data_IF_587675626335
#
_entry.id   IF_587675626335
#
_cell.length_a   1.000
_cell.length_b   1.000
_cell.length_c   1.000
_cell.angle_alpha   90.00
_cell.angle_beta   90.00
_cell.angle_gamma   90.00
#
_symmetry.space_group_name_H-M   'P 1'
#
loop_
_entity.id
_entity.type
_entity.pdbx_description
1 polymer ?
#
# COMPACT_ATOMS: atom_id res chain seq x y z
N UNK A 1 18.82 13.07 -22.69
CA UNK A 1 17.64 12.50 -21.34
C UNK A 1 18.75 11.43 -20.55
N UNK A 2 18.30 12.43 -19.07
CA UNK A 2 19.66 11.93 -18.24
C UNK A 2 19.41 10.25 -17.48
N UNK A 3 20.17 9.61 -18.20
CA UNK A 3 19.86 8.36 -18.03
C UNK A 3 19.91 7.53 -16.57
N UNK A 4 19.66 8.38 -15.58
CA UNK A 4 19.02 8.68 -13.94
C UNK A 4 17.78 8.41 -13.70
N UNK A 5 16.89 9.25 -14.91
CA UNK A 5 15.59 9.57 -14.62
C UNK A 5 14.80 8.51 -14.59
N UNK A 6 14.02 8.08 -13.49
CA UNK A 6 13.09 6.85 -13.35
C UNK A 6 11.86 7.38 -13.34
N UNK A 7 11.22 8.29 -13.98
CA UNK A 7 9.93 8.63 -14.50
C UNK A 7 9.72 7.58 -15.90
N UNK A 8 10.28 7.71 -16.48
CA UNK A 8 9.83 7.05 -17.87
C UNK A 8 9.85 5.36 -17.39
N UNK A 9 10.58 4.74 -16.27
CA UNK A 9 10.94 3.72 -16.35
C UNK A 9 9.36 3.24 -15.33
N UNK A 10 9.10 3.95 -14.52
CA UNK A 10 8.24 3.99 -13.05
C UNK A 10 7.06 3.72 -14.27
N UNK A 11 6.82 4.54 -15.27
CA UNK A 11 5.55 4.90 -16.04
C UNK A 11 5.74 3.64 -17.36
N UNK A 12 6.46 2.78 -17.87
CA UNK A 12 6.29 1.78 -18.32
C UNK A 12 5.98 0.50 -17.80
N UNK A 13 6.19 0.60 -16.21
CA UNK A 13 5.99 -0.69 -15.26
C UNK A 13 4.98 -0.65 -15.42
N UNK A 14 4.09 0.33 -14.89
CA UNK A 14 2.43 1.30 -15.05
C UNK A 14 1.49 0.58 -15.93
N UNK A 15 2.24 1.02 -17.16
CA UNK A 15 2.00 0.51 -18.77
C UNK A 15 1.95 -0.60 -18.87
N UNK A 16 2.35 -1.71 -18.13
CA UNK A 16 3.14 -2.99 -18.78
C UNK A 16 2.07 -3.59 -17.42
N UNK A 17 1.76 -3.29 -16.20
CA UNK A 17 0.93 -3.82 -15.77
C UNK A 17 -0.45 -3.37 -15.92
N UNK A 18 -0.60 -2.27 -16.70
CA UNK A 18 -2.07 -2.04 -16.98
C UNK A 18 -2.64 -2.88 -18.34
N UNK A 19 -1.78 -2.87 -19.15
CA UNK A 19 -1.57 -4.19 -20.33
C UNK A 19 -1.54 -5.27 -20.08
N UNK A 20 -1.38 -5.64 -18.98
CA UNK A 20 -1.41 -7.45 -18.66
C UNK A 20 -0.24 -7.96 -19.02
N UNK A 21 1.08 -7.32 -19.46
CA UNK A 21 2.22 -7.64 -19.79
C UNK A 21 2.91 -9.19 -19.71
N UNK A 22 3.16 -9.90 -20.54
CA UNK A 22 3.86 -11.15 -20.01
C UNK A 22 4.91 -11.14 -19.14
N UNK A 23 5.57 -11.88 -18.31
CA UNK A 23 6.74 -12.07 -17.43
C UNK A 23 7.95 -11.35 -17.90
N UNK A 24 8.06 -12.11 -19.21
CA UNK A 24 9.19 -11.91 -19.98
C UNK A 24 10.05 -9.93 -20.11
N UNK A 25 8.70 -9.38 -20.63
CA UNK A 25 8.37 -8.06 -20.77
C UNK A 25 8.73 -7.23 -19.81
N UNK A 26 7.81 -7.65 -18.70
CA UNK A 26 7.89 -6.72 -17.80
C UNK A 26 9.22 -6.85 -17.06
N UNK A 27 9.81 -8.38 -17.19
CA UNK A 27 11.34 -8.59 -15.83
C UNK A 27 12.69 -7.33 -17.09
N UNK A 28 12.26 -7.54 -18.53
CA UNK A 28 13.05 -6.46 -18.93
C UNK A 28 13.20 -5.03 -18.53
N UNK A 29 11.89 -4.59 -18.42
CA UNK A 29 11.22 -3.09 -17.82
C UNK A 29 12.33 -3.01 -16.70
N UNK A 30 11.83 -4.14 -15.75
CA UNK A 30 12.10 -4.04 -14.02
C UNK A 30 13.55 -3.86 -13.62
N UNK A 31 14.55 -4.82 -14.84
CA UNK A 31 15.99 -4.35 -14.68
C UNK A 31 16.38 -3.36 -14.98
N UNK A 32 15.86 -2.87 -16.54
CA UNK A 32 16.28 -1.70 -16.65
C UNK A 32 16.03 -0.32 -15.25
N UNK A 33 14.91 -0.25 -14.99
CA UNK A 33 14.82 0.76 -13.75
C UNK A 33 15.47 0.26 -13.04
N UNK A 34 15.93 -0.86 -11.96
CA UNK A 34 16.72 -1.18 -11.08
C UNK A 34 18.49 -0.47 -11.38
N UNK A 35 18.77 -0.66 -12.78
CA UNK A 35 20.01 -0.79 -13.42
C UNK A 35 20.41 1.33 -13.16
N UNK A 36 19.32 1.61 -13.29
CA UNK A 36 18.95 3.50 -13.53
C UNK A 36 18.95 3.83 -12.06
N UNK A 37 17.64 3.60 -10.92
CA UNK A 37 17.37 3.99 -10.07
C UNK A 37 17.62 2.54 -8.95
N UNK A 38 17.92 2.22 -9.06
CA UNK A 38 17.62 0.98 -8.08
C UNK A 38 16.96 1.35 -6.71
N UNK A 39 16.76 2.49 -5.79
CA UNK A 39 15.77 2.07 -4.89
C UNK A 39 14.87 3.33 -5.13
N UNK A 40 14.30 3.49 -6.35
CA UNK A 40 13.15 4.17 -6.88
C UNK A 40 11.79 3.84 -6.52
N UNK A 41 11.15 3.86 -5.13
CA UNK A 41 10.00 3.35 -4.31
C UNK A 41 8.94 3.82 -5.40
N UNK A 42 8.87 4.34 -6.14
CA UNK A 42 7.90 4.39 -7.42
C UNK A 42 7.45 3.38 -7.83
N UNK A 43 8.80 2.96 -8.92
CA UNK A 43 9.17 1.50 -9.70
C UNK A 43 9.22 0.14 -8.74
N UNK A 44 9.38 0.28 -7.43
CA UNK A 44 9.03 -1.11 -6.59
C UNK A 44 7.93 -1.14 -6.19
N UNK A 45 6.84 -0.05 -6.11
CA UNK A 45 5.85 0.35 -5.77
C UNK A 45 4.75 -0.67 -7.18
N UNK A 46 5.18 0.10 -8.40
CA UNK A 46 4.60 -1.05 -9.79
C UNK A 46 4.77 -2.13 -9.44
N UNK A 47 6.35 -2.86 -9.35
CA UNK A 47 6.64 -3.91 -9.67
C UNK A 47 5.88 -4.94 -8.69
N UNK A 48 5.74 -4.06 -6.87
CA UNK A 48 4.83 -4.91 -6.25
C UNK A 48 3.46 -5.34 -6.86
N UNK A 49 2.74 -4.46 -7.20
CA UNK A 49 1.41 -4.35 -7.58
C UNK A 49 1.32 -5.43 -9.08
N UNK A 50 2.42 -5.35 -10.02
CA UNK A 50 2.55 -6.27 -10.84
C UNK A 50 2.67 -7.87 -10.18
N UNK A 51 3.38 -8.34 -9.49
CA UNK A 51 3.30 -9.52 -8.85
C UNK A 51 2.33 -9.77 -8.41
N UNK A 52 1.70 -8.92 -7.44
CA UNK A 52 0.22 -9.33 -7.17
C UNK A 52 -1.04 -9.88 -8.03
N UNK A 53 -0.90 -8.92 -9.41
CA UNK A 53 -1.71 -9.26 -10.25
C UNK A 53 -1.62 -10.49 -10.72
N UNK A 54 -0.43 -10.68 -11.48
CA UNK A 54 0.36 -12.11 -11.76
C UNK A 54 -0.01 -13.42 -11.01
N UNK A 55 0.25 -13.44 -9.69
CA UNK A 55 0.37 -14.29 -8.95
C UNK A 55 -0.90 -14.72 -8.35
N UNK A 56 -2.08 -14.13 -8.83
CA UNK A 56 -3.29 -13.83 -8.05
C UNK A 56 -3.38 -13.98 -6.78
N UNK A 57 -2.78 -12.79 -6.33
CA UNK A 57 -2.54 -12.63 -5.00
C UNK A 57 -1.58 -13.23 -3.33
N UNK A 58 -0.95 -14.35 -4.86
CA UNK A 58 0.31 -14.56 -3.87
C UNK A 58 0.77 -13.82 -2.51
N UNK A 59 0.32 -13.17 -1.54
CA UNK A 59 0.25 -12.77 -0.64
C UNK A 59 2.17 -12.87 0.06
N UNK A 60 2.70 -14.34 -0.13
CA UNK A 60 4.32 -14.44 0.54
C UNK A 60 5.17 -14.08 -0.56
N UNK A 61 4.92 -14.34 -1.77
CA UNK A 61 6.03 -13.61 -2.38
C UNK A 61 6.05 -12.47 -3.04
N UNK A 62 4.36 -11.68 -2.92
CA UNK A 62 4.54 -10.21 -2.66
C UNK A 62 5.23 -9.78 -1.41
N UNK A 63 5.24 -10.48 -0.22
CA UNK A 63 6.12 -10.00 0.55
C UNK A 63 7.36 -10.65 0.79
N UNK A 64 7.28 -11.36 0.44
CA UNK A 64 9.19 -11.74 0.34
C UNK A 64 10.01 -10.32 -0.84
N UNK A 65 9.45 -10.16 -2.00
CA UNK A 65 9.66 -9.02 -2.37
C UNK A 65 9.68 -7.88 -1.94
N UNK A 66 8.81 -7.61 -1.18
CA UNK A 66 9.06 -6.23 -0.25
C UNK A 66 10.24 -6.18 0.49
N UNK A 67 10.20 -7.33 1.22
CA UNK A 67 11.19 -7.30 2.40
C UNK A 67 12.59 -7.18 1.86
N UNK A 68 12.97 -7.98 0.78
CA UNK A 68 14.31 -8.08 -0.15
C UNK A 68 14.29 -6.38 -0.06
N UNK A 69 13.95 -5.82 -1.24
CA UNK A 69 13.63 -4.83 -1.53
C UNK A 69 13.42 -3.44 -0.65
N UNK A 70 13.05 -3.48 0.47
CA UNK A 70 13.42 -2.42 1.65
C UNK A 70 14.71 -3.17 2.91
N UNK A 71 15.00 -4.52 2.79
CA UNK A 71 16.30 -4.42 3.29
C UNK A 71 17.81 -4.30 2.25
N UNK A 72 17.01 -3.87 1.35
CA UNK A 72 18.50 -3.57 0.31
C UNK A 72 18.39 -1.61 0.11
N UNK A 73 17.62 -0.82 0.79
CA UNK A 73 17.14 0.33 0.54
C UNK A 73 18.11 0.95 1.59
N UNK A 74 18.22 2.46 1.15
CA UNK A 74 19.27 3.27 2.11
C UNK A 74 18.52 3.44 3.19
N UNK A 75 18.98 3.82 4.39
CA UNK A 75 17.82 4.15 5.67
C UNK A 75 17.38 5.55 5.40
N UNK A 76 16.29 5.94 5.70
CA UNK A 76 15.51 7.00 5.62
C UNK A 76 14.49 6.98 4.09
N UNK A 77 14.90 5.41 3.10
CA UNK A 77 14.00 6.07 1.80
C UNK A 77 13.02 5.37 2.05
N UNK A 78 11.79 5.64 1.56
CA UNK A 78 10.73 5.20 1.12
C UNK A 78 10.21 3.38 0.88
N UNK A 79 11.48 3.31 0.33
CA UNK A 79 11.58 1.82 -0.22
C UNK A 79 11.49 0.58 1.07
N UNK A 80 12.19 1.32 2.25
CA UNK A 80 11.98 1.00 3.22
C UNK A 80 10.46 0.67 3.76
N UNK A 81 9.51 0.79 3.09
CA UNK A 81 7.88 0.83 3.75
C UNK A 81 7.18 -0.19 2.80
N UNK A 82 8.14 -0.66 1.35
CA UNK A 82 7.45 -1.79 0.95
C UNK A 82 6.60 -2.69 1.45
N UNK A 83 6.98 -3.36 2.48
CA UNK A 83 6.53 -4.44 3.60
C UNK A 83 5.27 -3.87 3.92
N UNK A 84 5.23 -2.95 4.32
CA UNK A 84 3.73 -2.07 4.42
C UNK A 84 3.14 -2.30 3.32
N UNK A 85 3.12 -1.72 2.02
CA UNK A 85 2.20 -1.95 0.64
C UNK A 85 1.68 -3.34 0.68
N UNK A 86 2.98 -4.38 1.04
CA UNK A 86 2.46 -5.50 0.82
C UNK A 86 1.26 -6.62 1.58
N UNK A 87 1.81 -6.15 3.31
CA UNK A 87 0.91 -6.24 4.25
C UNK A 87 -0.69 -5.25 4.05
N UNK A 88 -1.06 -4.09 3.81
CA UNK A 88 -2.00 -3.36 2.96
C UNK A 88 -2.64 -4.41 1.86
N UNK A 89 -1.82 -4.72 0.94
CA UNK A 89 -2.68 -5.83 0.12
C UNK A 89 -3.08 -7.09 0.53
N UNK A 90 -2.57 -7.51 1.26
CA UNK A 90 -2.49 -8.58 1.81
C UNK A 90 -4.11 -8.20 2.61
N UNK A 91 -4.36 -7.39 3.28
CA UNK A 91 -5.50 -6.68 4.62
C UNK A 91 -6.48 -6.61 3.39
N UNK A 92 -6.39 -6.16 2.62
CA UNK A 92 -7.30 -5.53 1.34
C UNK A 92 -8.09 -6.71 0.43
N UNK A 93 -7.06 -7.59 0.02
CA UNK A 93 -7.73 -8.54 -0.78
C UNK A 93 -8.72 -9.51 -0.65
N UNK A 94 -8.90 -9.86 0.99
CA UNK A 94 -9.76 -10.78 1.31
C UNK A 94 -9.79 -11.84 0.90
N UNK A 95 -8.67 -12.31 0.40
CA UNK A 95 -8.42 -13.86 -0.51
C UNK A 95 -6.68 -13.67 -0.43
N UNK A 96 -6.75 -14.97 -0.20
CA UNK A 96 -5.48 -15.96 -0.20
C UNK A 96 -4.87 -16.89 0.78
N UNK A 97 -3.63 -17.26 0.79
CA UNK A 97 -2.95 -18.11 1.68
C UNK A 97 -2.90 -17.67 3.17
N UNK A 98 -3.31 -17.56 4.41
CA UNK A 98 -3.00 -17.10 5.17
C UNK A 98 -1.49 -16.56 6.08
N UNK A 99 -1.44 -15.13 5.69
CA UNK A 99 0.06 -14.58 6.28
C UNK A 99 0.33 -14.75 7.63
N UNK A 100 1.23 -14.96 8.32
CA UNK A 100 1.32 -15.00 9.57
C UNK A 100 0.95 -13.40 10.16
N UNK A 101 -0.14 -13.41 11.24
CA UNK A 101 0.27 -11.73 12.05
C UNK A 101 1.62 -11.10 12.09
N UNK A 102 2.41 -11.70 12.76
CA UNK A 102 3.48 -11.16 13.27
C UNK A 102 4.51 -10.76 12.26
N UNK A 103 4.22 -11.33 10.88
CA UNK A 103 4.81 -10.56 9.07
C UNK A 103 4.11 -9.56 9.28
N UNK A 104 3.02 -9.00 9.06
CA UNK A 104 1.92 -7.93 8.82
C UNK A 104 2.76 -6.58 10.17
N UNK A 105 2.77 -7.31 11.35
CA UNK A 105 3.04 -6.39 12.45
C UNK A 105 4.82 -5.90 12.19
N UNK A 106 5.19 -6.58 12.28
CA UNK A 106 6.98 -6.31 11.34
C UNK A 106 7.09 -5.28 10.27
N UNK A 107 5.91 -5.81 9.81
CA UNK A 107 5.75 -4.43 8.63
C UNK A 107 5.63 -3.21 8.88
N UNK A 108 4.41 -3.41 9.85
CA UNK A 108 4.01 -1.69 10.91
C UNK A 108 5.23 -1.27 11.14
N UNK A 109 5.78 -2.13 11.97
CA UNK A 109 7.48 -1.46 13.07
C UNK A 109 7.89 -0.70 12.12
N UNK A 110 8.35 -1.82 11.06
CA UNK A 110 9.61 -1.01 9.99
C UNK A 110 9.04 0.68 9.57
N UNK A 111 7.89 0.73 9.23
CA UNK A 111 7.21 1.87 8.54
C UNK A 111 6.87 2.46 10.06
N UNK A 112 6.95 2.19 10.96
CA UNK A 112 6.41 3.25 12.30
C UNK A 112 8.14 3.89 12.45
N UNK A 113 8.89 2.72 12.63
CA UNK A 113 10.63 2.89 12.38
C UNK A 113 10.84 4.38 11.73
N UNK A 114 10.57 3.95 10.49
CA UNK A 114 10.70 5.17 9.02
C UNK A 114 10.36 6.17 9.50
N UNK A 115 8.79 6.02 9.68
CA UNK A 115 7.88 7.39 9.88
C UNK A 115 8.34 8.16 10.76
N UNK A 116 9.44 7.87 11.97
CA UNK A 116 9.97 8.83 13.09
C UNK A 116 10.78 9.64 12.65
N UNK A 117 11.49 8.89 11.29
CA UNK A 117 13.13 9.70 10.63
C UNK A 117 12.49 11.00 9.84
N UNK A 118 11.08 10.51 9.19
CA UNK A 118 10.00 11.92 8.35
C UNK A 118 10.07 13.18 9.21
N UNK A 119 10.62 14.25 8.40
CA UNK A 119 9.39 15.31 8.82
C UNK A 119 8.10 15.16 9.47
N UNK A 120 7.67 15.77 10.37
CA UNK A 120 6.34 15.99 10.69
C UNK A 120 5.47 17.40 9.85
N UNK A 121 4.11 16.64 9.52
CA UNK A 121 3.62 18.02 8.75
C UNK A 121 4.10 18.31 7.49
N UNK A 122 4.33 17.15 6.72
CA UNK A 122 4.73 17.48 5.47
C UNK A 122 3.99 16.51 4.07
N UNK A 123 3.87 17.18 3.30
CA UNK A 123 3.04 16.75 1.96
C UNK A 123 3.73 15.34 1.72
N UNK A 124 5.23 15.09 1.58
CA UNK A 124 5.92 14.44 0.88
C UNK A 124 6.01 12.95 2.12
N UNK A 125 5.80 12.81 3.22
CA UNK A 125 5.67 11.72 4.10
C UNK A 125 4.05 10.91 4.30
N UNK A 126 3.24 12.02 3.80
CA UNK A 126 1.45 12.32 4.62
C UNK A 126 1.24 10.82 3.94
N UNK A 127 1.84 10.23 2.38
CA UNK A 127 1.07 9.20 1.79
C UNK A 127 1.92 7.82 2.49
N UNK A 128 2.77 7.82 2.97
CA UNK A 128 3.44 6.62 3.84
C UNK A 128 2.36 6.04 5.53
N UNK A 129 2.26 7.70 5.94
CA UNK A 129 1.49 7.80 7.40
C UNK A 129 -0.07 7.67 6.74
N UNK A 130 -0.73 7.92 6.02
CA UNK A 130 -1.84 7.64 5.43
C UNK A 130 -2.46 5.85 5.52
N UNK A 131 -1.42 5.64 4.20
CA UNK A 131 -1.15 3.79 4.60
C UNK A 131 -0.90 3.36 6.04
N UNK A 132 0.12 3.87 6.59
CA UNK A 132 0.17 3.10 7.97
C UNK A 132 -0.85 3.48 8.92
N UNK A 133 -1.43 4.74 9.18
CA UNK A 133 -2.70 4.86 10.02
C UNK A 133 -3.71 3.70 9.54
N UNK A 134 -3.78 3.05 8.31
CA UNK A 134 -5.03 1.83 7.91
C UNK A 134 -4.37 0.74 8.53
N UNK A 135 -3.31 0.41 7.81
CA UNK A 135 -2.65 -1.15 8.58
C UNK A 135 -2.84 -0.88 10.15
N UNK A 136 -2.26 0.01 11.01
CA UNK A 136 -2.46 -0.17 12.36
C UNK A 136 -3.74 -0.05 12.85
N UNK A 137 -4.97 0.64 12.11
CA UNK A 137 -5.62 0.34 12.37
C UNK A 137 -6.98 -1.29 12.15
N UNK A 138 -6.50 -1.38 11.20
CA UNK A 138 -6.85 -2.60 10.92
C UNK A 138 -5.75 -3.84 11.93
N UNK A 139 -5.37 -3.63 12.37
CA UNK A 139 -3.97 -4.52 13.99
C UNK A 139 -4.79 -4.18 14.88
N UNK A 140 -5.31 -3.39 15.24
CA UNK A 140 -6.04 -2.74 16.72
C UNK A 140 -5.13 -2.32 16.94
N UNK A 141 -3.73 -1.75 16.70
CA UNK A 141 -2.72 -0.65 17.26
C UNK A 141 -2.89 0.82 17.52
N UNK A 142 -4.23 1.13 18.58
CA UNK A 142 -4.71 2.53 18.45
C UNK A 142 -3.63 3.14 18.53
N UNK A 143 -2.71 3.51 20.01
CA UNK A 143 -1.78 4.44 20.36
C UNK A 143 -0.76 4.88 19.10
N UNK A 144 -0.39 3.47 18.24
CA UNK A 144 0.57 3.99 17.05
C UNK A 144 -0.34 4.72 16.04
N UNK A 145 -1.37 4.12 15.71
CA UNK A 145 -2.23 4.36 14.78
C UNK A 145 -2.50 6.21 14.76
N UNK A 146 -2.91 6.60 16.63
CA UNK A 146 -3.11 8.40 17.06
C UNK A 146 -1.69 8.64 16.94
N UNK A 147 -0.61 8.53 16.64
CA UNK A 147 0.70 9.06 17.10
C UNK A 147 0.96 8.91 15.00
N UNK A 148 0.89 8.27 14.47
CA UNK A 148 0.83 8.70 13.10
C UNK A 148 -0.28 9.13 12.33
N UNK A 149 -1.25 9.86 12.85
CA UNK A 149 -2.30 10.64 12.84
C UNK A 149 -1.70 12.24 13.28
N UNK A 150 -0.64 12.06 14.46
CA UNK A 150 -0.39 13.35 14.71
C UNK A 150 0.70 13.72 13.85
N UNK A 151 1.99 12.93 13.73
CA UNK A 151 2.86 12.94 12.81
C UNK A 151 2.04 13.57 11.17
N UNK A 152 1.01 13.00 10.95
CA UNK A 152 0.90 13.68 9.58
C UNK A 152 -0.23 14.99 9.41
N UNK A 153 -0.83 15.07 10.52
CA UNK A 153 -0.96 16.45 11.13
C UNK A 153 -2.73 16.68 10.34
N UNK A 154 -2.26 17.86 9.08
CA UNK A 154 -4.14 18.40 7.82
C UNK A 154 -3.48 17.15 6.90
N UNK A 155 -2.80 16.73 6.96
CA UNK A 155 -2.33 15.73 5.12
C UNK A 155 -3.26 14.81 4.93
N UNK A 156 -4.43 14.34 4.35
CA UNK A 156 -4.87 13.54 4.09
C UNK A 156 -4.77 13.29 2.89
N UNK A 157 -4.32 11.98 1.98
CA UNK A 157 -4.18 11.80 1.11
C UNK A 157 -5.78 10.33 0.45
N UNK A 158 -5.60 10.69 -1.03
CA UNK A 158 -6.97 10.33 -1.42
C UNK A 158 -6.39 8.17 -1.35
N UNK A 159 -5.76 7.74 -1.40
CA UNK A 159 -5.25 6.44 -1.14
C UNK A 159 -4.44 6.32 0.44
N UNK A 160 -5.27 5.52 1.33
CA UNK A 160 -6.13 3.87 0.65
C UNK A 160 -7.14 5.15 1.17
N UNK A 161 -7.79 5.45 1.83
CA UNK A 161 -9.32 6.22 1.85
C UNK A 161 -10.35 5.75 0.75
N UNK A 162 -9.96 6.22 -0.28
CA UNK A 162 -10.27 5.88 -1.47
C UNK A 162 -11.00 4.16 -1.88
N UNK A 163 -10.52 3.49 -1.29
CA UNK A 163 -10.66 2.46 -1.60
C UNK A 163 -12.18 1.84 -1.33
N UNK A 164 -12.42 2.20 0.46
CA UNK A 164 -13.91 1.61 0.46
C UNK A 164 -15.04 2.86 0.63
N UNK A 165 -14.60 4.02 0.06
CA UNK A 165 -15.24 5.44 0.11
C UNK A 165 -15.43 6.54 -1.05
N UNK A 166 -16.48 6.60 -1.37
CA UNK A 166 -16.42 7.93 -2.26
C UNK A 166 -15.85 9.11 -1.93
N UNK A 167 -15.89 9.34 -0.72
CA UNK A 167 -15.42 10.76 -0.02
C UNK A 167 -13.80 10.40 0.30
N UNK A 168 -13.26 10.17 0.33
CA UNK A 168 -11.69 9.76 1.06
C UNK A 168 -11.26 10.89 2.20
N UNK A 169 -11.36 12.36 2.23
CA UNK A 169 -11.19 12.81 3.32
C UNK A 169 -12.87 12.61 4.19
N UNK A 170 -13.82 12.93 3.80
CA UNK A 170 -14.68 12.32 5.06
C UNK A 170 -14.19 11.20 5.45
N UNK A 171 -13.95 10.12 4.60
CA UNK A 171 -13.03 8.73 5.61
C UNK A 171 -12.32 8.70 6.23
N UNK A 172 -10.86 9.49 6.09
CA UNK A 172 -10.03 10.16 6.92
C UNK A 172 -10.58 10.38 8.31
N UNK A 173 -11.28 11.54 8.13
CA UNK A 173 -11.69 12.26 9.23
C UNK A 173 -12.44 10.92 10.23
N UNK A 174 -13.58 10.22 9.94
CA UNK A 174 -13.94 9.12 10.78
C UNK A 174 -12.86 8.64 11.22
N UNK A 175 -11.69 7.65 10.41
CA UNK A 175 -10.70 6.78 11.38
C UNK A 175 -10.11 7.92 12.05
N UNK A 176 -9.79 8.86 12.15
CA UNK A 176 -9.06 9.64 12.86
C UNK A 176 -9.74 9.98 14.52
N UNK A 177 -11.49 10.46 14.12
CA UNK A 177 -12.32 10.06 15.31
C UNK A 177 -12.18 8.53 16.06
N UNK A 178 -12.61 7.74 15.59
CA UNK A 178 -12.29 6.38 15.93
C UNK A 178 -11.36 6.22 16.43
N UNK A 179 -10.03 6.77 16.00
CA UNK A 179 -8.86 6.35 16.83
C UNK A 179 -8.50 6.92 18.35
N UNK A 180 -9.44 8.08 18.05
CA UNK A 180 -8.94 8.88 19.44
C UNK A 180 -9.97 8.34 20.43
N UNK A 181 -11.20 8.25 19.97
CA UNK A 181 -12.13 7.28 21.38
C UNK A 181 -11.90 6.31 21.88
N UNK A 182 -11.29 5.41 21.15
CA UNK A 182 -10.53 3.94 20.93
C UNK A 182 -9.51 3.74 22.26
N UNK A 183 -8.50 4.83 21.91
CA UNK A 183 -7.32 5.22 22.70
C UNK A 183 -8.01 6.15 23.93
N UNK A 184 -8.79 6.89 23.77
CA UNK A 184 -9.86 7.58 25.28
C UNK A 184 -10.62 6.33 26.09
N UNK A 185 -10.85 6.00 24.99
CA UNK A 185 -11.38 4.28 25.61
C UNK A 185 -10.74 2.99 26.51
N UNK A 186 -9.26 3.55 26.50
CA UNK A 186 -8.76 2.73 26.93
C UNK A 186 -8.14 0.82 26.18
N UNK A 187 -8.75 1.28 24.71
CA UNK A 187 -8.45 0.21 24.33
C UNK A 187 -7.09 -0.16 23.81
N UNK A 188 -6.78 -1.28 24.43
CA UNK A 188 -5.22 -1.95 24.40
C UNK A 188 -5.37 -3.09 24.24
N UNK A 189 -5.39 -3.21 22.40
CA UNK A 189 -5.12 -4.65 22.27
C UNK A 189 -5.90 -6.06 22.57
N UNK A 190 -6.58 -6.06 23.56
CA UNK A 190 -7.72 -7.09 24.30
C UNK A 190 -8.81 -6.25 23.84
N UNK A 191 -9.68 -6.77 23.66
CA UNK A 191 -11.35 -6.60 23.84
C UNK A 191 -11.90 -5.18 23.34
N UNK A 192 -11.75 -4.68 22.10
CA UNK A 192 -12.47 -4.14 21.03
C UNK A 192 -12.93 -4.97 20.19
N UNK A 193 -14.56 -4.75 19.98
CA UNK A 193 -15.18 -5.93 19.40
C UNK A 193 -14.93 -5.36 17.69
N UNK A 194 -15.10 -6.90 16.87
CA UNK A 194 -14.69 -6.76 15.90
C UNK A 194 -14.98 -5.50 14.84
N UNK A 195 -13.69 -4.59 14.58
CA UNK A 195 -14.36 -3.60 13.50
C UNK A 195 -14.82 -4.35 12.14
N UNK A 196 -16.11 -3.82 11.80
CA UNK A 196 -16.41 -4.47 10.65
C UNK A 196 -16.31 -3.80 9.30
N UNK A 197 -15.49 -4.52 8.46
CA UNK A 197 -15.14 -4.07 7.21
C UNK A 197 -16.30 -3.89 6.55
N UNK A 198 -17.06 -3.32 5.96
CA UNK A 198 -17.97 -3.43 4.61
C UNK A 198 -17.62 -4.16 3.95
N UNK A 199 -18.20 -5.15 3.23
CA UNK A 199 -17.39 -6.17 2.32
C UNK A 199 -17.71 -5.41 0.85
N UNK A 200 -16.24 -5.22 0.37
CA UNK A 200 -16.17 -4.63 -0.98
C UNK A 200 -17.06 -4.93 -1.81
N UNK A 201 -17.92 -4.16 -2.60
CA UNK A 201 -19.15 -4.47 -3.49
C UNK A 201 -18.07 -5.03 -4.83
N UNK A 202 -18.86 -6.23 -5.44
CA UNK A 202 -17.99 -7.02 -6.37
C UNK A 202 -17.67 -6.26 -7.44
N UNK A 203 -16.53 -5.68 -8.40
CA UNK A 203 -16.47 -5.04 -9.68
C UNK A 203 -17.43 -5.78 -10.55
N UNK A 204 -18.16 -4.65 -11.12
CA UNK A 204 -19.79 -5.28 -12.16
C UNK A 204 -19.06 -5.52 -13.52
N UNK A 205 -19.45 -6.88 -14.00
CA UNK A 205 -18.90 -7.59 -15.18
C UNK A 205 -19.03 -6.39 -16.07
N UNK A 206 -17.71 -6.71 -16.65
CA UNK A 206 -17.46 -5.74 -18.17
C UNK A 206 -18.43 -6.11 -18.87
N UNK A 207 -19.13 -5.09 -19.60
CA UNK A 207 -20.67 -5.03 -20.70
C UNK A 207 -19.99 -6.02 -21.93
N UNK A 208 -20.74 -7.55 -22.04
CA UNK A 208 -20.81 -7.86 -23.62
C UNK A 208 -21.20 -6.80 -24.46
N UNK A 209 -20.41 -6.39 -25.42
CA UNK A 209 -20.47 -5.44 -27.00
C UNK A 209 -21.92 -6.42 -27.69
N UNK A 210 -22.85 -5.66 -27.68
CA UNK A 210 -23.80 -5.45 -28.76
C UNK A 210 -22.96 -5.91 -30.00
N UNK A 211 -24.08 -6.86 -30.61
CA UNK A 211 -23.62 -7.32 -31.94
C UNK A 211 -23.68 -6.56 -33.06
N UNK A 212 -22.85 -6.16 -34.04
CA UNK A 212 -23.41 -5.04 -35.51
C UNK A 212 -22.90 -6.32 -36.12
N UNK A 213 -24.05 -6.52 -37.46
CA UNK A 213 -24.49 -7.90 -38.22
C UNK A 213 -25.01 -7.24 -39.13
N UNK A 214 -24.20 -6.24 -40.29
CA UNK A 214 -24.85 -5.99 -41.60
C UNK A 214 -24.24 -7.17 -42.77
N UNK A 215 -24.74 -7.46 -43.80
CA UNK A 215 -24.64 -8.47 -44.69
C UNK A 215 -24.95 -9.96 -44.59
#
# INVERSE_FOLDING_TARGET
ADGRDPVPWRLALDHARGARAGHTYFEELWEAAVRRAPHHHGCHVAALRYLAASWHGSHRECFDFADLAAQDAPAGSLTQALPLRAAFGYLTDGCGPEVPRERIEAAADRAVALSALLPTGHTWPAGLRNLLTYVLVRLERWPDALEQLRLTGPYATSFPWDLDAEDPLGRFLEVRQAVRAAVAAGASGAAAGPFVPVPGRPRGGQGGRVGCGDH
#
